data_IF_580339788749
#
_entry.id   IF_580339788749
#
_cell.length_a   1.000
_cell.length_b   1.000
_cell.length_c   1.000
_cell.angle_alpha   90.00
_cell.angle_beta   90.00
_cell.angle_gamma   90.00
#
_symmetry.space_group_name_H-M   'P 1'
#
loop_
_entity.id
_entity.type
_entity.pdbx_description
1 polymer ?
#
# COMPACT_ATOMS: atom_id res chain seq x y z
N UNK A 1 -1.90 -45.28 3.74
CA UNK A 1 -2.89 -44.43 4.20
C UNK A 1 -2.58 -43.10 3.51
N UNK A 2 -3.62 -42.33 3.42
CA UNK A 2 -3.35 -41.18 2.08
C UNK A 2 -3.17 -40.34 3.42
N UNK A 3 -2.41 -39.72 3.30
CA UNK A 3 -1.11 -38.54 4.13
C UNK A 3 -2.45 -36.76 4.39
N UNK A 4 -2.37 -36.69 5.82
CA UNK A 4 -3.18 -35.74 5.62
C UNK A 4 -2.97 -34.82 5.08
N UNK A 5 -3.96 -33.58 4.00
CA UNK A 5 -3.52 -32.35 3.61
C UNK A 5 -3.10 -31.52 4.43
N UNK A 6 -1.36 -30.68 3.80
CA UNK A 6 -0.89 -29.69 4.75
C UNK A 6 -2.13 -28.35 4.16
N UNK A 7 -2.02 -27.33 5.75
CA UNK A 7 -2.77 -26.34 5.15
C UNK A 7 -2.76 -25.42 3.99
N UNK A 8 -1.81 -25.43 3.51
CA UNK A 8 -1.36 -25.02 2.15
C UNK A 8 -2.26 -26.13 1.16
N UNK A 9 -2.21 -27.22 0.95
CA UNK A 9 -3.59 -27.94 -0.22
C UNK A 9 -4.48 -27.44 0.60
N UNK A 10 -5.41 -27.44 1.64
CA UNK A 10 -6.55 -26.92 1.96
C UNK A 10 -6.76 -26.15 1.83
N UNK A 11 -5.80 -25.07 1.64
CA UNK A 11 -6.06 -23.37 1.12
C UNK A 11 -6.51 -23.31 -0.31
N UNK A 12 -5.75 -24.24 -0.84
CA UNK A 12 -5.48 -23.87 -2.54
C UNK A 12 -6.90 -25.02 -3.05
N UNK A 13 -7.44 -26.08 -2.52
CA UNK A 13 -8.69 -26.77 -2.64
C UNK A 13 -9.36 -25.98 -2.42
N UNK A 14 -9.75 -24.88 -1.22
CA UNK A 14 -10.91 -24.10 -1.07
C UNK A 14 -10.57 -23.04 -1.93
N UNK A 15 -9.68 -22.72 -2.25
CA UNK A 15 -9.52 -21.16 -3.13
C UNK A 15 -10.02 -21.89 -4.79
N UNK A 16 -9.88 -23.31 -5.05
CA UNK A 16 -10.62 -23.69 -5.95
C UNK A 16 -11.80 -23.59 -6.32
N UNK A 17 -12.51 -24.35 -5.09
CA UNK A 17 -13.90 -24.60 -4.75
C UNK A 17 -14.72 -23.08 -4.84
N UNK A 18 -14.45 -22.20 -4.22
CA UNK A 18 -14.66 -21.03 -4.06
C UNK A 18 -14.33 -20.04 -5.52
N UNK A 19 -13.42 -20.32 -6.53
CA UNK A 19 -13.32 -19.86 -7.65
C UNK A 19 -12.73 -18.27 -7.09
N UNK A 20 -11.94 -18.45 -6.16
CA UNK A 20 -11.33 -17.57 -5.43
C UNK A 20 -10.34 -17.10 -5.86
N UNK A 21 -9.98 -15.60 -6.18
CA UNK A 21 -8.54 -15.06 -6.01
C UNK A 21 -7.84 -14.95 -4.70
N UNK A 22 -6.06 -15.25 -4.30
CA UNK A 22 -5.40 -14.87 -3.27
C UNK A 22 -5.20 -13.30 -4.06
N UNK A 23 -5.07 -12.12 -3.66
CA UNK A 23 -4.32 -10.98 -3.82
C UNK A 23 -3.38 -10.69 -2.03
N UNK A 24 -2.15 -10.55 -2.23
CA UNK A 24 -1.31 -10.87 -1.25
C UNK A 24 -0.61 -9.39 -1.60
N UNK A 25 -0.49 -8.12 -0.52
CA UNK A 25 0.30 -7.25 -0.67
C UNK A 25 1.71 -7.54 -0.36
N UNK A 26 2.92 -7.07 -0.52
CA UNK A 26 4.78 -7.42 -0.69
C UNK A 26 4.68 -7.26 1.19
N UNK A 27 4.08 -6.66 1.67
CA UNK A 27 4.07 -6.43 3.01
C UNK A 27 3.71 -8.08 4.11
N UNK A 28 3.18 -8.38 3.24
CA UNK A 28 2.94 -10.14 3.47
C UNK A 28 3.94 -11.14 4.06
N UNK A 29 3.58 -11.61 5.02
CA UNK A 29 4.39 -13.49 5.54
C UNK A 29 4.54 -13.64 3.67
N UNK A 30 5.84 -14.01 3.99
CA UNK A 30 6.15 -15.12 2.89
C UNK A 30 5.61 -16.13 2.53
N UNK A 31 5.47 -16.85 3.62
CA UNK A 31 3.81 -18.30 3.44
C UNK A 31 2.64 -18.00 2.82
N UNK A 32 1.81 -16.34 3.13
CA UNK A 32 1.31 -15.96 2.30
C UNK A 32 1.44 -15.31 1.01
N UNK A 33 2.26 -14.33 0.52
CA UNK A 33 2.84 -14.40 -0.63
C UNK A 33 3.31 -15.68 -1.36
N UNK A 34 3.87 -16.85 -1.25
CA UNK A 34 3.67 -18.16 -1.99
C UNK A 34 2.34 -18.58 -2.28
N UNK A 35 1.19 -18.63 -1.63
CA UNK A 35 0.43 -19.29 -2.14
C UNK A 35 -0.76 -17.89 -2.84
N UNK A 36 -0.39 -16.62 -3.12
CA UNK A 36 -1.02 -15.82 -4.06
C UNK A 36 -1.03 -15.89 -5.00
N UNK A 37 -2.28 -15.53 -5.87
CA UNK A 37 -2.27 -15.59 -7.49
C UNK A 37 -1.80 -14.41 -8.05
N UNK A 38 -1.73 -13.12 -7.16
CA UNK A 38 -1.08 -11.95 -7.36
C UNK A 38 -0.43 -11.51 -6.30
N UNK A 39 0.71 -10.89 -6.24
CA UNK A 39 1.38 -10.01 -5.36
C UNK A 39 1.61 -8.64 -5.95
N UNK A 40 1.96 -7.41 -5.40
CA UNK A 40 1.84 -6.25 -5.78
C UNK A 40 1.62 -5.10 -4.69
N UNK A 41 1.84 -4.05 -5.52
CA UNK A 41 1.58 -2.77 -3.95
C UNK A 41 -0.28 -2.45 -4.40
N UNK A 42 -0.96 -1.72 -3.97
CA UNK A 42 -2.15 -0.92 -3.77
C UNK A 42 -2.75 -0.69 -5.28
N UNK A 43 -1.64 -0.10 -6.09
CA UNK A 43 -2.00 0.61 -7.32
C UNK A 43 -2.06 -1.03 -8.56
N UNK A 44 -1.14 -2.04 -8.55
CA UNK A 44 -1.25 -3.15 -8.98
C UNK A 44 -2.92 -4.07 -8.45
N UNK A 45 -2.82 -4.10 -7.01
CA UNK A 45 -3.81 -4.99 -6.42
C UNK A 45 -5.19 -4.81 -6.90
N UNK A 46 -5.30 -3.31 -6.87
CA UNK A 46 -6.41 -2.46 -7.39
C UNK A 46 -7.24 -2.91 -8.68
N UNK A 47 -6.02 -3.15 -9.80
CA UNK A 47 -6.53 -3.03 -11.00
C UNK A 47 -6.51 -4.83 -11.21
N UNK A 48 -5.30 -5.75 -10.59
CA UNK A 48 -5.93 -7.31 -10.27
C UNK A 48 -7.82 -7.53 -9.96
N UNK A 49 -7.85 -6.70 -8.73
CA UNK A 49 -9.11 -6.49 -8.26
C UNK A 49 -10.32 -6.58 -9.15
N UNK A 50 -10.06 -5.26 -9.99
CA UNK A 50 -11.21 -4.99 -10.98
C UNK A 50 -11.30 -5.89 -12.16
N UNK A 51 -10.01 -6.53 -12.48
CA UNK A 51 -9.99 -7.13 -13.97
C UNK A 51 -10.32 -8.88 -13.84
N UNK A 52 -10.31 -9.25 -12.32
CA UNK A 52 -10.32 -10.64 -11.75
C UNK A 52 -12.04 -11.00 -12.24
N UNK A 53 -11.90 -12.21 -12.93
CA UNK A 53 -13.36 -13.52 -13.20
C UNK A 53 -13.41 -14.30 -12.48
N UNK A 54 -13.99 -13.93 -10.96
CA UNK A 54 -14.08 -14.87 -10.48
C UNK A 54 -15.08 -14.33 -9.25
N UNK A 55 -15.71 -15.38 -8.21
CA UNK A 55 -16.35 -15.16 -7.37
C UNK A 55 -16.05 -14.38 -6.24
N UNK A 56 -14.86 -14.85 -5.45
CA UNK A 56 -14.04 -14.28 -4.54
C UNK A 56 -12.82 -13.72 -4.34
N UNK A 57 -12.55 -12.75 -3.91
CA UNK A 57 -11.37 -11.78 -3.73
C UNK A 57 -11.36 -12.34 -1.87
N UNK A 58 -10.05 -12.87 -2.02
CA UNK A 58 -9.01 -12.81 -0.30
C UNK A 58 -8.25 -12.37 -0.16
N UNK A 59 -8.38 -10.85 0.23
CA UNK A 59 -7.49 -9.43 0.40
C UNK A 59 -6.87 -9.83 1.37
N UNK A 60 -5.44 -10.28 1.29
CA UNK A 60 -4.44 -10.56 2.38
C UNK A 60 -3.56 -9.35 2.17
N UNK A 61 -3.93 -8.40 2.99
CA UNK A 61 -3.31 -6.70 3.21
C UNK A 61 -4.24 -6.16 4.37
N UNK A 62 -4.40 -4.80 4.46
CA UNK A 62 -4.99 -4.11 5.06
C UNK A 62 -6.72 -3.46 5.15
N UNK A 63 -7.58 -3.55 6.01
CA UNK A 63 -8.99 -3.18 5.78
C UNK A 63 -8.80 -2.29 4.08
N UNK A 64 -8.64 -1.30 4.14
CA UNK A 64 -8.68 -0.57 3.32
C UNK A 64 -8.59 -0.96 1.86
N UNK A 65 -7.41 -1.53 1.76
CA UNK A 65 -7.38 -2.02 0.63
C UNK A 65 -8.17 -3.38 0.05
N UNK A 66 -9.02 -3.60 0.76
CA UNK A 66 -10.02 -4.90 0.26
C UNK A 66 -11.48 -4.12 0.17
N UNK A 67 -11.72 -2.91 0.94
CA UNK A 67 -12.80 -1.72 0.67
C UNK A 67 -12.41 -0.89 -0.86
N UNK A 68 -11.15 -0.64 -1.17
CA UNK A 68 -11.02 -0.53 -2.69
C UNK A 68 -11.47 -1.49 -3.74
N UNK A 69 -11.04 -2.90 -3.55
CA UNK A 69 -11.43 -4.05 -4.23
C UNK A 69 -13.31 -4.35 -3.98
N UNK A 70 -13.56 -4.07 -3.44
CA UNK A 70 -15.28 -3.96 -3.17
C UNK A 70 -15.99 -2.66 -4.05
N UNK A 71 -15.00 -2.10 -3.32
CA UNK A 71 -15.52 -0.79 -4.52
C UNK A 71 -15.35 -0.87 -6.08
N UNK A 72 -14.54 -1.48 -6.19
CA UNK A 72 -14.27 -1.67 -7.86
C UNK A 72 -14.89 -3.06 -8.44
N UNK A 73 -15.20 -4.28 -7.12
CA UNK A 73 -15.88 -5.46 -7.92
C UNK A 73 -17.18 -5.85 -6.81
N UNK A 74 -18.41 -4.74 -6.61
CA UNK A 74 -19.22 -4.90 -5.58
C UNK A 74 -19.96 -5.89 -5.93
N UNK A 75 -20.10 -6.84 -6.59
CA UNK A 75 -20.89 -8.23 -7.16
C UNK A 75 -20.13 -9.19 -6.52
N UNK A 76 -18.87 -9.11 -6.12
CA UNK A 76 -17.85 -10.48 -5.32
C UNK A 76 -18.05 -10.06 -4.18
N UNK A 77 -17.71 -11.35 -3.45
CA UNK A 77 -17.50 -11.57 -2.23
C UNK A 77 -16.16 -11.18 -2.10
N UNK A 78 -15.63 -10.23 -1.20
CA UNK A 78 -14.56 -9.25 -0.51
C UNK A 78 -14.16 -9.95 0.81
N UNK A 79 -13.32 -10.89 0.93
CA UNK A 79 -13.15 -11.12 2.38
C UNK A 79 -11.73 -10.98 2.96
N UNK A 80 -11.39 -10.46 3.99
CA UNK A 80 -9.89 -10.18 4.28
C UNK A 80 -9.64 -10.74 5.87
N UNK A 81 -8.26 -11.46 6.04
CA UNK A 81 -8.40 -12.64 7.01
C UNK A 81 -8.30 -12.05 7.98
N UNK A 82 -7.85 -10.87 8.76
CA UNK A 82 -7.97 -10.37 10.06
C UNK A 82 -8.90 -9.51 9.76
N UNK A 83 -10.23 -8.81 10.38
CA UNK A 83 -10.68 -7.08 10.25
C UNK A 83 -10.29 -6.64 10.69
N UNK A 84 -9.44 -6.79 11.81
CA UNK A 84 -8.62 -5.48 12.55
C UNK A 84 -7.31 -5.59 11.72
N UNK A 85 -7.19 -5.70 11.04
CA UNK A 85 -6.17 -5.15 10.12
C UNK A 85 -6.34 -4.08 9.75
N UNK A 86 -5.87 -2.96 10.20
CA UNK A 86 -5.59 -1.65 10.17
C UNK A 86 -5.20 -1.00 8.92
N UNK A 87 -4.73 0.51 9.56
CA UNK A 87 -3.61 1.07 9.05
C UNK A 87 -3.68 2.66 9.85
N UNK A 88 -2.88 3.24 9.98
CA UNK A 88 -2.64 4.40 11.06
C UNK A 88 -2.52 5.94 10.10
N UNK A 89 -2.72 5.61 8.86
CA UNK A 89 -2.82 6.74 8.21
C UNK A 89 -3.99 6.85 8.03
N UNK A 90 -5.26 5.85 7.70
CA UNK A 90 -6.77 5.76 7.84
C UNK A 90 -7.22 6.18 9.05
N UNK A 91 -7.04 6.20 10.08
CA UNK A 91 -7.09 6.19 11.47
C UNK A 91 -6.70 7.85 11.77
N UNK A 92 -5.76 8.57 11.03
CA UNK A 92 -5.13 9.77 10.87
C UNK A 92 -6.00 10.99 10.12
N UNK A 93 -7.22 10.11 9.49
CA UNK A 93 -7.93 11.03 8.30
C UNK A 93 -9.18 10.33 8.38
N UNK A 94 -10.24 11.09 9.68
CA UNK A 94 -11.67 10.61 9.35
C UNK A 94 -12.54 11.01 8.11
N UNK A 95 -13.46 10.78 8.07
CA UNK A 95 -14.26 11.27 6.98
C UNK A 95 -15.00 12.80 7.22
N UNK A 96 -15.63 12.79 8.47
CA UNK A 96 -16.06 14.17 9.26
C UNK A 96 -15.01 14.84 8.98
N UNK A 97 -14.11 14.80 9.58
CA UNK A 97 -12.77 15.93 9.85
C UNK A 97 -12.79 16.35 8.49
N UNK A 98 -12.47 15.62 7.26
CA UNK A 98 -12.25 16.00 5.49
C UNK A 98 -13.42 16.69 5.32
N UNK A 99 -14.44 16.40 5.60
CA UNK A 99 -15.89 16.95 5.24
C UNK A 99 -15.55 18.50 5.81
N UNK A 100 -15.40 18.67 7.27
CA UNK A 100 -15.02 20.17 7.62
C UNK A 100 -14.45 20.72 7.32
N UNK A 101 -13.06 20.29 6.60
CA UNK A 101 -12.06 21.28 5.57
C UNK A 101 -12.67 21.76 4.49
N UNK A 102 -13.39 20.56 3.95
CA UNK A 102 -14.13 20.32 2.51
C UNK A 102 -15.07 22.06 2.58
N UNK A 103 -15.80 22.29 3.80
CA UNK A 103 -16.93 23.51 4.10
C UNK A 103 -16.10 24.76 3.64
N UNK A 104 -14.84 24.56 4.87
CA UNK A 104 -13.83 25.75 4.89
C UNK A 104 -12.91 26.12 3.75
N UNK A 105 -13.01 25.24 2.75
CA UNK A 105 -12.20 25.25 1.23
C UNK A 105 -12.60 24.59 0.76
N UNK A 106 -13.55 25.44 -0.21
CA UNK A 106 -14.78 24.82 -0.92
C UNK A 106 -13.84 24.84 -2.38
N UNK A 107 -12.89 25.48 -2.16
CA UNK A 107 -12.40 25.84 -3.64
C UNK A 107 -10.90 24.79 -4.09
N UNK A 108 -10.78 24.22 -2.85
CA UNK A 108 -9.73 22.70 -2.98
C UNK A 108 -9.72 21.78 -3.79
N UNK A 109 -8.91 21.17 -4.43
CA UNK A 109 -9.38 19.38 -4.76
C UNK A 109 -8.97 18.62 -3.97
N UNK A 110 -9.58 18.07 -3.76
CA UNK A 110 -8.80 16.93 -2.78
C UNK A 110 -8.51 15.47 -3.50
N UNK A 111 -6.93 15.64 -3.14
CA UNK A 111 -6.39 14.38 -3.33
C UNK A 111 -6.01 13.20 -2.77
N UNK A 112 -6.38 12.46 -2.38
CA UNK A 112 -6.50 11.34 -1.34
C UNK A 112 -5.02 10.07 -1.87
N UNK A 113 -4.40 10.20 -1.02
CA UNK A 113 -3.76 8.39 -0.83
C UNK A 113 -4.55 7.49 -0.46
N UNK A 114 -4.23 6.86 -1.53
CA UNK A 114 -5.12 5.52 -1.17
C UNK A 114 -5.58 4.90 0.05
N UNK A 115 -4.45 5.29 1.10
CA UNK A 115 -4.36 4.58 2.14
C UNK A 115 -5.41 5.56 3.41
N UNK A 116 -6.61 5.55 2.75
CA UNK A 116 -8.24 6.24 3.51
C UNK A 116 -8.93 4.90 3.22
N UNK A 117 -10.01 5.27 4.32
CA UNK A 117 -11.42 4.97 4.26
C UNK A 117 -12.34 4.46 3.05
N UNK A 118 -13.07 4.21 2.92
CA UNK A 118 -14.02 3.90 1.74
C UNK A 118 -14.93 5.41 1.56
N UNK A 119 -15.35 5.97 2.94
CA UNK A 119 -15.93 7.25 3.54
C UNK A 119 -14.87 8.25 2.80
N UNK A 120 -13.61 8.16 2.95
CA UNK A 120 -12.67 9.23 2.94
C UNK A 120 -12.74 9.47 1.51
N UNK A 121 -12.55 8.01 0.83
CA UNK A 121 -12.43 7.86 -1.04
C UNK A 121 -14.03 8.41 -1.47
N UNK A 122 -14.69 8.71 -0.89
CA UNK A 122 -16.35 8.80 -1.81
C UNK A 122 -16.44 10.64 -1.43
N UNK A 123 -15.16 11.18 -0.43
CA UNK A 123 -15.31 12.48 -0.05
C UNK A 123 -13.99 13.15 -1.43
N UNK A 124 -13.38 12.41 -1.47
CA UNK A 124 -12.38 13.19 -2.40
C UNK A 124 -13.05 13.17 -3.78
N UNK A 125 -11.85 13.69 -4.65
CA UNK A 125 -12.25 14.22 -5.93
C UNK A 125 -11.15 13.26 -7.17
N UNK A 126 -9.95 12.81 -6.57
CA UNK A 126 -9.25 11.91 -7.51
C UNK A 126 -8.40 11.27 -5.88
N UNK A 127 -8.34 9.93 -6.59
CA UNK A 127 -7.66 8.99 -5.42
C UNK A 127 -6.00 9.32 -5.97
N UNK A 128 -4.76 9.05 -5.50
CA UNK A 128 -3.32 8.75 -5.81
C UNK A 128 -2.85 7.31 -4.80
N UNK A 129 -1.54 6.77 -5.19
CA UNK A 129 -0.97 6.08 -4.93
C UNK A 129 0.04 6.34 -4.51
N UNK A 130 1.35 5.67 -3.99
CA UNK A 130 2.64 6.57 -3.88
C UNK A 130 3.59 6.36 -5.65
N UNK A 131 2.89 5.14 -6.13
CA UNK A 131 3.18 4.91 -7.26
C UNK A 131 2.85 5.87 -8.60
N UNK A 132 1.87 7.20 -8.80
CA UNK A 132 1.43 7.49 -9.28
C UNK A 132 1.02 9.16 -8.64
N UNK A 133 1.22 9.62 -7.52
CA UNK A 133 0.76 10.63 -7.31
C UNK A 133 1.51 12.22 -7.36
N UNK A 134 2.61 12.01 -7.95
CA UNK A 134 3.12 13.20 -8.88
C UNK A 134 2.20 13.17 -9.94
N UNK A 135 1.88 12.71 -11.11
CA UNK A 135 1.16 12.62 -12.11
C UNK A 135 -0.24 13.06 -11.76
N UNK A 136 -0.76 12.34 -10.75
CA UNK A 136 -2.34 12.70 -10.12
C UNK A 136 -2.28 14.03 -9.75
N UNK A 137 -1.23 14.32 -8.96
CA UNK A 137 -1.15 16.42 -9.10
C UNK A 137 -1.19 17.21 -9.76
N UNK A 138 0.03 16.39 -10.92
CA UNK A 138 0.16 17.23 -12.27
C UNK A 138 -0.85 17.25 -13.19
N UNK A 139 -2.15 16.45 -13.19
CA UNK A 139 -3.08 16.51 -13.95
C UNK A 139 -4.09 17.52 -13.73
N UNK A 140 -4.06 18.31 -12.36
CA UNK A 140 -4.70 19.29 -11.66
C UNK A 140 -5.03 20.64 -12.45
N UNK A 141 -5.26 21.26 -13.03
CA UNK A 141 -4.92 22.46 -13.39
C UNK A 141 -3.56 23.13 -12.07
N UNK A 142 -2.91 24.09 -13.02
CA UNK A 142 -1.30 24.79 -11.80
C UNK A 142 -2.31 25.55 -10.69
N UNK A 143 -3.21 26.27 -11.40
CA UNK A 143 -4.16 27.52 -10.56
C UNK A 143 -4.89 26.80 -9.05
N UNK A 144 -5.36 25.39 -9.72
CA UNK A 144 -6.18 25.08 -8.73
C UNK A 144 -5.61 24.59 -7.06
N UNK A 145 -5.96 25.28 -6.07
CA UNK A 145 -5.51 24.62 -4.68
C UNK A 145 -5.96 23.50 -4.67
N UNK A 146 -4.83 22.96 -3.53
CA UNK A 146 -4.98 21.41 -3.47
C UNK A 146 -5.02 20.41 -2.13
N UNK A 147 -5.76 20.15 -1.61
CA UNK A 147 -5.42 19.38 -0.22
C UNK A 147 -4.89 18.01 -0.90
N UNK A 148 -4.09 17.67 0.12
CA UNK A 148 -3.62 16.09 -0.22
C UNK A 148 -3.66 15.44 1.29
N UNK A 149 -4.25 14.39 1.20
CA UNK A 149 -4.55 13.63 2.94
C UNK A 149 -3.73 12.31 2.17
N UNK A 150 -3.80 11.32 3.25
CA UNK A 150 -3.31 11.76 4.60
C UNK A 150 -1.66 11.88 4.79
N UNK A 151 -0.86 11.26 3.97
CA UNK A 151 0.42 11.36 4.71
C UNK A 151 1.06 12.01 4.33
N UNK A 152 1.57 13.16 5.87
CA UNK A 152 2.61 14.18 5.19
C UNK A 152 3.82 14.57 4.93
N UNK A 153 4.45 12.73 4.96
CA UNK A 153 6.07 13.57 4.46
C UNK A 153 5.71 12.81 2.57
N UNK A 154 4.60 11.72 2.27
CA UNK A 154 4.31 11.73 1.22
C UNK A 154 3.94 13.00 0.23
N UNK A 155 2.77 13.48 1.01
CA UNK A 155 2.63 15.29 0.22
C UNK A 155 3.39 15.96 0.41
N UNK A 156 4.08 15.95 1.31
CA UNK A 156 5.42 16.92 1.33
C UNK A 156 6.61 16.61 0.01
N UNK A 157 6.64 15.45 -0.15
CA UNK A 157 7.90 14.60 -1.28
C UNK A 157 6.63 15.17 -2.69
N UNK A 158 5.58 14.62 -3.18
CA UNK A 158 4.57 15.74 -4.13
C UNK A 158 4.92 17.07 -4.39
N UNK A 159 4.41 17.75 -3.13
CA UNK A 159 4.88 19.04 -3.13
C UNK A 159 5.91 19.42 -3.78
N UNK A 160 6.98 19.00 -3.08
CA UNK A 160 8.33 19.14 -3.92
C UNK A 160 8.70 18.43 -5.12
N UNK A 161 7.96 17.40 -5.36
CA UNK A 161 8.35 17.12 -6.94
C UNK A 161 7.60 17.51 -8.03
N UNK A 162 6.41 17.90 -7.91
CA UNK A 162 5.48 18.64 -8.23
C UNK A 162 5.94 20.27 -9.01
N UNK A 163 6.59 20.73 -8.12
CA UNK A 163 6.85 22.28 -7.87
C UNK A 163 6.12 23.10 -7.63
N UNK A 164 4.65 22.72 -6.48
CA UNK A 164 3.26 23.43 -6.92
C UNK A 164 3.32 23.91 -4.84
N UNK A 165 3.57 25.27 -5.05
CA UNK A 165 2.86 25.74 -3.63
C UNK A 165 1.79 25.40 -3.16
N UNK A 166 0.69 25.45 -4.11
CA UNK A 166 -0.71 25.71 -3.56
C UNK A 166 -1.34 24.37 -3.14
N UNK A 167 -0.43 23.54 -2.00
CA UNK A 167 -0.84 22.34 -2.05
C UNK A 167 -0.58 22.16 -0.06
N UNK A 168 -2.04 22.35 0.13
CA UNK A 168 -1.93 22.01 1.64
C UNK A 168 -1.81 20.03 1.88
N UNK A 169 -0.99 20.10 3.43
CA UNK A 169 -0.94 19.10 3.36
C UNK A 169 -1.22 18.24 4.44
N UNK A 170 -2.28 17.41 4.57
CA UNK A 170 -2.70 16.94 5.79
C UNK A 170 -1.70 15.69 6.69
N UNK A 171 -1.41 15.94 8.07
CA UNK A 171 -0.86 15.75 9.06
C UNK A 171 -1.00 14.12 9.42
N UNK A 172 -0.98 13.29 9.00
CA UNK A 172 -0.87 12.12 9.58
C UNK A 172 0.10 11.44 9.12
N UNK A 173 0.83 10.49 9.85
CA UNK A 173 1.90 10.06 9.13
C UNK A 173 1.95 8.33 8.99
N UNK A 174 2.08 7.31 8.27
CA UNK A 174 2.23 6.26 8.27
C UNK A 174 3.33 5.55 9.79
N UNK A 175 3.25 5.02 10.79
CA UNK A 175 4.23 4.66 11.66
C UNK A 175 5.03 3.21 11.42
N UNK A 176 5.02 3.19 10.50
CA UNK A 176 6.32 2.02 9.76
C UNK A 176 7.13 3.49 9.39
N UNK A 177 7.05 4.06 7.93
CA UNK A 177 7.67 4.76 7.16
C UNK A 177 8.44 5.95 8.29
N UNK A 178 7.23 6.49 8.71
CA UNK A 178 8.08 7.87 9.35
C UNK A 178 9.09 7.71 10.26
N UNK A 179 9.10 6.38 11.38
CA UNK A 179 10.10 6.45 12.22
C UNK A 179 10.72 5.44 11.94
N UNK A 180 11.40 5.71 10.86
CA UNK A 180 12.70 5.12 9.91
C UNK A 180 13.84 6.18 10.55
N UNK A 181 14.58 6.09 11.43
CA UNK A 181 15.54 6.79 11.92
C UNK A 181 16.85 7.33 11.32
N UNK A 182 17.18 8.08 10.46
CA UNK A 182 18.33 8.79 9.53
C UNK A 182 19.61 8.54 10.45
N UNK A 183 19.40 8.81 11.83
CA UNK A 183 21.31 8.27 12.50
C UNK A 183 21.39 6.84 12.14
N UNK A 184 20.19 5.86 12.30
CA UNK A 184 20.73 4.67 11.78
C UNK A 184 21.01 4.11 10.29
N UNK A 185 20.38 5.15 9.26
CA UNK A 185 20.85 4.72 8.15
C UNK A 185 21.83 5.43 7.81
N UNK A 186 22.72 6.52 8.22
CA UNK A 186 23.82 6.96 8.19
C UNK A 186 24.64 6.03 8.70
N UNK A 187 24.66 5.01 9.84
CA UNK A 187 25.55 4.25 10.03
C UNK A 187 25.23 2.70 9.23
N UNK A 188 24.53 2.23 8.93
CA UNK A 188 24.88 1.55 8.17
C UNK A 188 25.36 1.67 7.00
N UNK A 189 25.06 2.90 6.63
CA UNK A 189 25.55 3.62 4.84
C UNK A 189 27.36 3.59 4.90
N UNK A 190 27.74 3.93 6.62
CA UNK A 190 29.01 3.84 6.85
C UNK A 190 29.50 2.31 6.39
N UNK A 191 28.56 1.21 7.35
CA UNK A 191 29.29 -0.08 7.44
C UNK A 191 29.35 -0.39 6.03
N UNK A 192 28.28 -0.23 4.96
CA UNK A 192 28.50 -0.69 3.51
C UNK A 192 28.45 0.82 2.69
N UNK A 193 29.91 1.25 2.63
CA UNK A 193 29.75 2.87 2.16
C UNK A 193 29.48 2.74 0.63
N UNK A 194 29.43 1.29 -0.37
CA UNK A 194 29.24 0.58 -1.85
C UNK A 194 27.54 0.52 -2.11
N UNK A 195 26.45 0.74 -0.75
CA UNK A 195 25.33 0.02 -0.95
C UNK A 195 24.13 1.54 -1.15
N UNK A 196 23.58 1.42 -2.63
CA UNK A 196 22.78 2.45 -2.96
C UNK A 196 21.46 1.94 -2.06
N UNK A 197 21.25 3.14 -1.46
CA UNK A 197 19.70 3.56 -0.82
C UNK A 197 18.13 3.51 -1.64
N UNK A 198 17.25 2.69 -1.53
CA UNK A 198 16.43 3.14 -2.22
C UNK A 198 15.12 2.74 -0.95
N UNK A 199 14.30 4.33 -0.94
CA UNK A 199 13.33 4.67 0.18
C UNK A 199 11.65 4.80 -0.67
N UNK A 200 10.79 4.65 0.32
CA UNK A 200 9.79 4.64 0.35
C UNK A 200 9.21 6.39 0.74
N UNK A 201 8.26 7.14 -0.26
CA UNK A 201 8.28 8.32 -0.17
C UNK A 201 7.36 8.85 1.01
N UNK A 202 7.44 8.25 1.89
CA UNK A 202 6.46 7.91 3.42
C UNK A 202 7.92 8.25 4.28
N UNK A 203 9.04 7.79 4.05
CA UNK A 203 10.01 8.32 4.41
C UNK A 203 10.29 9.86 5.35
N UNK A 204 10.58 10.04 6.22
CA UNK A 204 11.42 11.04 6.71
C UNK A 204 12.38 11.70 5.63
N UNK A 205 12.09 13.11 5.55
CA UNK A 205 12.25 13.68 4.24
C UNK A 205 14.23 13.96 4.52
N UNK A 206 15.32 13.32 6.09
CA UNK A 206 15.91 13.43 6.05
C UNK A 206 16.45 12.04 5.35
N UNK A 207 15.85 11.12 5.60
CA UNK A 207 15.98 9.54 4.75
C UNK A 207 15.65 10.17 3.31
N UNK A 208 15.07 10.54 3.18
CA UNK A 208 14.49 10.98 1.21
C UNK A 208 15.88 11.35 0.65
N UNK A 209 16.19 12.70 1.69
CA UNK A 209 17.77 13.24 0.55
C UNK A 209 19.21 12.12 0.66
N UNK A 210 19.01 11.19 1.74
CA UNK A 210 20.39 10.19 1.17
C UNK A 210 19.79 9.22 0.18
N UNK A 211 18.66 8.88 -0.13
CA UNK A 211 18.28 7.63 -1.03
C UNK A 211 18.79 8.52 -2.52
N UNK A 212 19.54 7.07 -3.01
CA UNK A 212 19.25 7.37 -4.72
C UNK A 212 18.31 6.43 -5.36
N UNK A 213 17.40 6.70 -4.85
CA UNK A 213 16.38 5.99 -5.44
C UNK A 213 14.89 6.20 -4.69
N UNK A 214 14.09 6.91 -4.83
CA UNK A 214 12.59 7.09 -4.46
C UNK A 214 11.40 6.22 -4.85
N UNK A 215 10.58 5.52 -4.37
CA UNK A 215 9.29 4.82 -5.23
C UNK A 215 8.79 4.25 -4.49
N UNK A 216 6.94 3.33 -4.85
CA UNK A 216 6.23 2.65 -4.60
C UNK A 216 6.98 1.29 -3.79
N UNK A 217 6.53 0.62 -3.53
CA UNK A 217 6.65 -0.60 -2.91
C UNK A 217 7.38 -1.35 -4.30
N UNK A 218 6.18 -1.34 -5.52
CA UNK A 218 6.60 -2.22 -6.68
C UNK A 218 7.49 -1.38 -7.41
N UNK A 219 7.66 -0.23 -7.30
CA UNK A 219 8.85 0.75 -7.64
C UNK A 219 10.54 0.39 -7.02
N UNK A 220 10.41 0.53 -5.95
CA UNK A 220 11.73 -0.40 -5.20
C UNK A 220 11.70 -1.59 -5.52
N UNK A 221 11.24 -2.88 -5.98
CA UNK A 221 11.65 -3.62 -5.80
C UNK A 221 11.89 -4.32 -7.02
N UNK A 222 11.35 -3.15 -8.14
CA UNK A 222 11.60 -2.94 -9.98
C UNK A 222 13.34 -2.70 -10.13
N UNK A 223 13.34 -1.48 -9.18
CA UNK A 223 14.86 -1.05 -9.54
C UNK A 223 15.91 -1.47 -8.62
N UNK A 224 15.55 -1.96 -7.20
CA UNK A 224 16.47 -2.73 -6.78
C UNK A 224 16.98 -4.09 -7.45
N UNK A 225 15.99 -4.33 -7.99
CA UNK A 225 16.00 -5.85 -8.94
C UNK A 225 16.64 -6.12 -10.63
N UNK A 226 16.34 -5.02 -11.03
CA UNK A 226 16.50 -5.02 -12.47
C UNK A 226 17.75 -3.49 -12.68
N UNK A 227 17.69 -2.24 -12.07
CA UNK A 227 17.80 -1.00 -12.37
C UNK A 227 19.11 -0.83 -11.98
N UNK A 228 19.22 -0.91 -9.96
CA UNK A 228 20.18 -0.47 -9.55
C UNK A 228 21.03 -1.10 -10.38
N UNK A 229 22.64 -0.34 -10.09
CA UNK A 229 23.95 -0.81 -10.44
C UNK A 229 24.82 -1.19 -9.42
N UNK A 230 24.56 -1.52 -8.29
CA UNK A 230 25.33 -2.14 -7.63
C UNK A 230 24.95 -3.21 -7.05
N UNK A 231 25.80 -4.16 -6.33
CA UNK A 231 25.14 -5.70 -5.92
C UNK A 231 24.69 -5.30 -4.13
N UNK A 232 25.03 -4.18 -3.44
CA UNK A 232 24.29 -3.98 -2.14
C UNK A 232 23.54 -2.81 -2.13
N UNK A 233 22.05 -2.86 -1.59
CA UNK A 233 21.25 -2.22 -1.53
C UNK A 233 20.60 -2.03 0.15
N UNK A 234 20.57 -0.68 0.11
CA UNK A 234 19.97 -0.77 1.66
C UNK A 234 18.54 0.38 1.52
N UNK A 235 17.66 -0.99 2.08
CA UNK A 235 16.08 -0.63 1.97
C UNK A 235 15.19 0.01 2.74
N UNK A 236 14.90 1.58 2.44
CA UNK A 236 14.40 1.97 3.36
C UNK A 236 12.50 1.89 2.91
N UNK A 237 11.75 0.44 3.90
CA UNK A 237 10.38 0.25 3.17
C UNK A 237 10.40 -0.98 4.19
N UNK A 238 8.99 -1.04 4.24
CA UNK A 238 8.67 -2.57 5.04
C UNK A 238 9.15 -3.70 5.02
N UNK A 239 9.84 -4.49 5.86
CA UNK A 239 10.57 -5.62 5.28
C UNK A 239 10.21 -6.93 4.80
N UNK A 240 8.73 -6.99 4.70
CA UNK A 240 8.24 -7.81 3.83
C UNK A 240 8.74 -7.77 2.93
N UNK A 241 8.87 -7.23 1.99
CA UNK A 241 9.63 -6.69 0.47
C UNK A 241 10.69 -7.73 0.39
N UNK A 242 11.44 -8.37 1.26
CA UNK A 242 12.61 -9.11 1.31
C UNK A 242 12.23 -10.10 0.49
N UNK A 243 11.50 -11.07 0.89
CA UNK A 243 10.55 -12.10 0.04
C UNK A 243 10.48 -12.06 -1.20
N UNK A 244 10.46 -10.71 -1.95
CA UNK A 244 9.96 -10.48 -3.08
C UNK A 244 11.40 -10.43 -3.66
N UNK A 245 12.34 -9.37 -2.55
CA UNK A 245 13.51 -8.71 -3.31
C UNK A 245 14.77 -10.46 -3.91
N UNK A 246 14.46 -10.77 -2.66
CA UNK A 246 15.80 -12.32 -2.80
C UNK A 246 15.36 -13.35 -3.68
N UNK A 247 13.96 -13.55 -4.20
CA UNK A 247 13.28 -14.27 -5.15
C UNK A 247 13.66 -14.00 -6.45
N UNK A 248 13.76 -12.29 -6.60
CA UNK A 248 14.11 -11.43 -8.01
C UNK A 248 15.69 -11.44 -7.99
N UNK A 249 16.22 -11.42 -6.89
CA UNK A 249 17.71 -11.28 -6.97
C UNK A 249 18.15 -11.40 -6.41
N UNK A 250 18.42 -12.94 -6.51
CA UNK A 250 19.10 -13.93 -5.20
C UNK A 250 21.14 -13.73 -5.03
N UNK A 251 21.68 -12.85 -6.35
CA UNK A 251 22.72 -12.57 -6.38
C UNK A 251 23.12 -11.23 -5.44
N UNK A 252 22.42 -10.52 -4.88
CA UNK A 252 22.77 -9.07 -4.18
C UNK A 252 22.42 -9.07 -3.22
N UNK A 253 22.91 -8.52 -1.95
CA UNK A 253 22.62 -8.08 -0.50
C UNK A 253 21.47 -7.06 -0.23
N UNK A 254 20.87 -7.33 0.28
CA UNK A 254 19.76 -6.07 0.51
C UNK A 254 19.82 -6.19 2.17
N UNK A 255 20.21 -4.86 2.51
CA UNK A 255 20.01 -4.13 4.14
C UNK A 255 18.54 -3.71 4.54
N UNK A 256 18.23 -4.03 5.40
CA UNK A 256 16.93 -3.18 6.05
C UNK A 256 17.17 -2.87 7.92
N UNK A 257 16.72 -1.15 7.74
CA UNK A 257 17.01 -0.43 8.69
C UNK A 257 16.37 -0.71 9.62
N UNK A 258 16.06 -1.06 10.63
CA UNK A 258 15.16 -1.28 11.94
C UNK A 258 14.74 -0.11 12.16
N UNK A 259 13.38 0.32 12.59
CA UNK A 259 12.84 1.31 13.33
C UNK A 259 12.57 1.51 14.69
N UNK A 260 13.16 2.83 15.43
CA UNK A 260 13.31 2.90 16.49
C UNK A 260 12.66 2.31 17.67
N UNK A 261 11.38 2.33 17.61
CA UNK A 261 10.51 1.14 18.56
C UNK A 261 10.61 -0.04 18.66
N UNK A 262 11.09 -0.86 17.23
CA UNK A 262 11.34 -2.07 17.51
C UNK A 262 12.67 -2.49 16.53
N UNK A 263 13.35 -3.43 17.13
CA UNK A 263 14.30 -4.26 16.13
C UNK A 263 13.68 -4.83 14.80
N UNK A 264 12.71 -4.13 14.54
CA UNK A 264 12.61 -4.54 12.96
C UNK A 264 11.88 -3.56 12.06
N UNK A 265 11.57 -3.35 10.98
CA UNK A 265 10.39 -2.81 9.98
C UNK A 265 9.31 -2.82 9.64
N UNK A 266 8.88 -3.89 10.23
CA UNK A 266 6.98 -4.53 9.80
C UNK A 266 6.08 -3.73 10.14
N UNK A 267 5.27 -3.62 9.27
CA UNK A 267 4.16 -3.56 9.02
C UNK A 267 3.36 -4.13 10.67
N UNK A 268 2.06 -3.76 11.99
CA UNK A 268 2.08 -4.84 13.06
C UNK A 268 0.69 -4.83 11.67
N UNK A 269 -0.20 -4.29 11.05
CA UNK A 269 -1.32 -4.86 10.82
C UNK A 269 -1.34 -5.27 9.41
N UNK A 270 -0.05 -5.36 8.75
CA UNK A 270 -0.20 -6.56 7.83
C UNK A 270 0.31 -8.06 8.42
N UNK A 271 1.11 -7.56 9.53
CA UNK A 271 1.61 -9.08 10.34
C UNK A 271 -0.02 -9.76 10.97
N UNK A 272 -0.35 -9.38 10.92
CA UNK A 272 -2.08 -9.60 11.55
C UNK A 272 -2.54 -10.83 10.85
N UNK A 273 -2.21 -11.16 9.22
CA UNK A 273 -2.79 -12.02 8.15
C UNK A 273 -1.93 -13.58 8.82
N UNK A 274 -2.67 -14.57 8.78
CA UNK A 274 -1.93 -15.85 8.85
C UNK A 274 -2.60 -16.71 7.98
N UNK A 275 -1.60 -17.98 7.24
CA UNK A 275 -2.36 -18.86 6.69
C UNK A 275 -3.55 -19.77 7.33
N UNK A 276 -3.94 -19.48 8.92
CA UNK A 276 -4.93 -20.36 9.47
C UNK A 276 -5.87 -19.01 8.99
N UNK A 277 -5.65 -18.11 9.27
CA UNK A 277 -6.97 -16.92 8.77
C UNK A 277 -7.63 -16.73 7.31
N UNK A 278 -6.45 -16.98 6.60
CA UNK A 278 -6.26 -16.94 5.36
C UNK A 278 -7.51 -18.38 5.15
N UNK A 279 -7.05 -19.56 5.46
CA UNK A 279 -7.80 -21.21 5.54
C UNK A 279 -9.28 -20.47 5.92
N UNK A 280 -9.47 -19.79 7.15
CA UNK A 280 -10.83 -20.14 7.69
C UNK A 280 -11.70 -19.07 7.33
N UNK A 281 -10.87 -17.77 6.47
CA UNK A 281 -11.51 -16.77 5.59
C UNK A 281 -12.25 -17.60 3.91
N UNK A 282 -11.24 -18.31 3.45
CA UNK A 282 -12.05 -19.58 2.23
C UNK A 282 -12.96 -19.71 2.70
N UNK A 283 -12.76 -20.70 4.04
CA UNK A 283 -13.91 -21.74 4.75
C UNK A 283 -15.33 -21.14 4.74
N UNK A 284 -15.18 -20.00 5.80
CA UNK A 284 -16.22 -19.37 6.42
C UNK A 284 -16.94 -18.11 5.48
N UNK A 285 -16.29 -17.40 4.13
CA UNK A 285 -16.16 -16.51 3.36
C UNK A 285 -16.39 -15.27 4.36
N UNK A 286 -15.82 -15.55 5.31
CA UNK A 286 -15.67 -14.29 6.24
C UNK A 286 -14.48 -13.56 7.18
N UNK A 287 -14.14 -12.52 7.68
CA UNK A 287 -14.87 -11.67 7.72
C UNK A 287 -14.80 -11.49 6.50
N UNK A 288 -15.86 -10.63 5.87
CA UNK A 288 -16.46 -9.80 4.56
C UNK A 288 -16.78 -8.30 4.50
N UNK A 289 -15.79 -7.67 3.40
CA UNK A 289 -16.05 -6.17 3.23
C UNK A 289 -17.29 -5.91 2.64
N UNK A 290 -18.36 -5.22 3.19
CA UNK A 290 -19.54 -4.80 3.28
C UNK A 290 -19.48 -3.01 3.00
N UNK A 291 -19.66 -2.13 2.41
CA UNK A 291 -20.02 -1.43 2.12
C UNK A 291 -21.47 -0.44 1.48
N UNK A 292 -21.86 0.77 2.35
CA UNK A 292 -22.82 0.87 1.48
C UNK A 292 -23.08 1.45 -0.22
N UNK A 293 -24.42 1.20 -0.37
CA UNK A 293 -24.62 1.56 -2.24
C UNK A 293 -23.73 2.83 -2.83
N UNK A 294 -24.25 3.87 -1.88
CA UNK A 294 -24.04 4.76 -1.85
C UNK A 294 -22.30 5.22 -1.79
N UNK A 295 -21.60 4.75 -0.61
CA UNK A 295 -20.41 4.67 -0.40
C UNK A 295 -19.75 4.41 -1.68
N UNK A 296 -20.20 2.94 -2.56
CA UNK A 296 -19.49 2.31 -3.41
C UNK A 296 -19.47 3.56 -4.45
N UNK A 297 -20.95 4.01 -4.73
CA UNK A 297 -20.68 4.66 -6.33
C UNK A 297 -20.10 5.96 -6.06
N UNK A 298 -19.96 6.41 -5.46
CA UNK A 298 -19.02 7.64 -4.73
C UNK A 298 -17.46 7.73 -4.75
N UNK A 299 -17.30 6.46 -4.30
CA UNK A 299 -16.24 6.49 -3.85
C UNK A 299 -14.96 5.58 -5.51
N UNK A 300 -16.03 4.95 -6.00
CA UNK A 300 -15.25 4.61 -7.31
C UNK A 300 -15.23 5.67 -8.13
N UNK A 301 -15.77 6.95 -8.35
CA UNK A 301 -15.52 7.54 -9.22
C UNK A 301 -14.07 8.24 -9.06
N UNK A 302 -13.56 8.37 -8.05
CA UNK A 302 -12.15 9.20 -7.46
C UNK A 302 -11.03 8.11 -7.71
N UNK A 303 -11.28 6.78 -7.46
CA UNK A 303 -10.59 5.51 -8.09
C UNK A 303 -10.17 5.61 -9.16
N UNK A 304 -11.41 5.53 -10.06
CA UNK A 304 -11.55 5.33 -11.96
C UNK A 304 -10.70 6.32 -12.36
N UNK A 305 -10.80 7.45 -11.61
CA UNK A 305 -9.87 8.68 -12.17
C UNK A 305 -8.12 8.55 -11.97
N UNK A 306 -8.09 7.62 -10.99
CA UNK A 306 -6.74 7.90 -10.13
C UNK A 306 -6.05 6.16 -11.71
N UNK A 307 -7.08 5.44 -11.62
CA UNK A 307 -6.39 4.26 -12.66
C UNK A 307 -6.57 4.65 -14.07
N UNK A 308 -6.82 5.77 -14.47
CA UNK A 308 -6.95 6.41 -15.61
C UNK A 308 -5.86 7.27 -16.21
N UNK A 309 -4.87 7.35 -14.69
CA UNK A 309 -3.58 8.37 -14.29
C UNK A 309 -2.57 7.28 -15.43
N UNK A 310 -1.82 8.13 -16.36
CA UNK A 310 -0.63 7.33 -16.58
C UNK A 310 0.52 7.09 -16.22
N UNK A 311 1.05 6.11 -15.91
CA UNK A 311 2.39 5.67 -14.87
C UNK A 311 3.81 5.94 -15.62
#
# INVERSE_FOLDING_TARGET
MVATPTLTEEILELKHERRAVILAHHYQESEIQEIADAIGDSLELSRKAKDFDGEVIVFCGVWFMAETAKILSPHRTVVVPDKDAGCSLVDSCPADQLRAFKRLHPDHVVVSYINTSAEVKAESHIICTSSNAVQVVNSIPADQPILFCPDINLGNYVRKMSGRENIRVWQGACIVHSTFPARRLVKMKAEHPAALIAAHPECPQEVLRMADYIGSTSGIIKWCTSTAPGEEVIVMTESGVKHSLQRLAPARQFYFVDNENCNCSECPYMKMNTLEKVHACLRDLSPRVELPREIIERARVPIERMLAVKV
#
